data_IF_685752264654
#
_entry.id   IF_685752264654
#
_cell.length_a   1.000
_cell.length_b   1.000
_cell.length_c   1.000
_cell.angle_alpha   90.00
_cell.angle_beta   90.00
_cell.angle_gamma   90.00
#
_symmetry.space_group_name_H-M   'P 1'
#
loop_
_entity.id
_entity.type
_entity.pdbx_description
1 polymer ?
#
# COMPACT_ATOMS: atom_id res chain seq x y z
N UNK A 1 -29.28 -66.90 -10.98
CA UNK A 1 -28.51 -67.51 -9.90
C UNK A 1 -28.49 -66.72 -8.66
N UNK A 2 -29.14 -67.02 -8.38
CA UNK A 2 -30.35 -67.48 -6.90
C UNK A 2 -29.21 -68.49 -6.58
N UNK A 3 -29.30 -67.88 -4.83
CA UNK A 3 -29.29 -69.02 -3.18
C UNK A 3 -28.23 -67.78 -2.05
N UNK A 4 -29.38 -67.07 -1.17
CA UNK A 4 -30.59 -67.52 -0.29
C UNK A 4 -29.64 -67.40 0.91
N UNK A 5 -30.26 -67.17 1.66
CA UNK A 5 -30.62 -66.74 3.11
C UNK A 5 -30.02 -68.00 4.17
N UNK A 6 -29.16 -67.95 5.31
CA UNK A 6 -30.28 -68.22 6.45
C UNK A 6 -29.61 -67.09 7.38
N UNK A 7 -31.02 -67.65 8.52
CA UNK A 7 -30.37 -66.82 10.09
C UNK A 7 -30.25 -67.49 10.97
N UNK A 8 -29.90 -67.63 12.16
CA UNK A 8 -30.42 -68.23 13.17
C UNK A 8 -29.86 -67.24 14.49
N UNK A 9 -30.75 -67.07 15.29
CA UNK A 9 -30.87 -66.30 16.54
C UNK A 9 -30.83 -67.05 17.93
N UNK A 10 -30.02 -66.82 18.69
CA UNK A 10 -30.46 -66.96 20.25
C UNK A 10 -29.29 -66.24 20.77
N UNK A 11 -29.59 -65.41 21.65
CA UNK A 11 -30.10 -65.18 23.09
C UNK A 11 -29.36 -65.60 24.25
N UNK A 12 -29.22 -64.60 25.36
CA UNK A 12 -28.80 -64.67 26.67
C UNK A 12 -28.73 -62.90 27.37
N UNK A 13 -29.73 -62.87 28.25
CA UNK A 13 -29.53 -61.83 29.43
C UNK A 13 -28.50 -61.76 30.27
N UNK A 14 -28.15 -60.91 30.61
CA UNK A 14 -26.74 -60.61 31.53
C UNK A 14 -26.98 -58.92 31.99
N UNK A 15 -27.41 -58.57 33.11
CA UNK A 15 -27.87 -57.73 34.17
C UNK A 15 -26.89 -56.43 34.69
N UNK A 16 -26.63 -55.18 34.24
CA UNK A 16 -27.06 -53.68 34.81
C UNK A 16 -25.34 -53.77 35.55
N UNK A 17 -25.02 -52.94 34.93
CA UNK A 17 -24.22 -51.25 35.86
C UNK A 17 -24.29 -50.46 35.10
N UNK A 18 -24.99 -49.17 35.64
CA UNK A 18 -24.45 -47.99 35.44
C UNK A 18 -23.30 -47.41 35.95
N UNK A 19 -22.58 -46.99 34.73
CA UNK A 19 -21.75 -45.64 35.49
C UNK A 19 -21.88 -44.61 34.29
N UNK A 20 -22.59 -43.43 35.13
CA UNK A 20 -22.57 -42.40 34.98
C UNK A 20 -21.33 -41.48 34.31
N UNK A 21 -20.56 -41.84 33.02
CA UNK A 21 -19.51 -40.94 33.14
C UNK A 21 -20.16 -39.67 32.04
N UNK A 22 -20.06 -38.31 32.97
CA UNK A 22 -20.57 -37.12 32.44
C UNK A 22 -19.11 -36.58 31.92
N UNK A 23 -18.78 -36.70 30.24
CA UNK A 23 -17.39 -36.26 29.90
C UNK A 23 -18.50 -35.23 29.33
N UNK A 24 -18.63 -33.92 29.86
CA UNK A 24 -18.52 -32.24 29.77
C UNK A 24 -17.25 -32.15 28.47
N UNK A 25 -17.31 -32.22 27.80
CA UNK A 25 -16.76 -31.35 26.69
C UNK A 25 -16.80 -29.99 26.63
N UNK A 26 -15.99 -29.34 27.67
CA UNK A 26 -15.58 -28.33 27.99
C UNK A 26 -15.00 -27.46 26.47
N UNK A 27 -15.90 -26.91 25.91
CA UNK A 27 -15.90 -25.98 24.60
C UNK A 27 -15.00 -25.02 25.21
N UNK A 28 -13.31 -25.27 25.09
CA UNK A 28 -12.64 -24.38 25.38
C UNK A 28 -12.91 -23.13 23.80
N UNK A 29 -13.59 -21.93 24.79
CA UNK A 29 -14.00 -20.78 24.21
C UNK A 29 -12.45 -20.10 23.71
N UNK A 30 -12.25 -20.40 22.20
CA UNK A 30 -10.84 -19.32 22.21
C UNK A 30 -11.56 -18.12 22.36
N UNK A 31 -10.79 -17.47 23.14
CA UNK A 31 -11.29 -15.97 23.76
C UNK A 31 -9.93 -15.51 21.76
N UNK A 32 -10.46 -14.86 21.13
CA UNK A 32 -10.10 -14.11 20.24
C UNK A 32 -9.63 -12.66 21.12
N UNK A 33 -8.20 -12.92 21.39
CA UNK A 33 -7.85 -11.98 21.57
C UNK A 33 -7.96 -10.60 20.80
N UNK A 34 -8.89 -9.93 21.42
CA UNK A 34 -9.10 -8.43 21.06
C UNK A 34 -8.12 -7.61 20.16
N UNK A 35 -7.96 -7.65 19.03
CA UNK A 35 -6.44 -6.82 18.39
C UNK A 35 -6.33 -5.70 18.54
N UNK A 36 -5.78 -4.55 18.75
CA UNK A 36 -5.67 -3.56 19.46
C UNK A 36 -4.97 -2.89 18.63
N UNK A 37 -5.72 -2.21 17.64
CA UNK A 37 -5.65 -0.93 16.64
C UNK A 37 -4.72 0.06 17.25
N UNK A 38 -3.79 0.60 16.80
CA UNK A 38 -3.22 1.36 17.25
C UNK A 38 -3.27 3.00 16.78
N UNK A 39 -3.87 4.31 17.07
CA UNK A 39 -4.40 5.27 16.61
C UNK A 39 -3.40 5.76 15.51
N UNK A 40 -3.92 5.76 14.13
CA UNK A 40 -3.27 6.67 13.13
C UNK A 40 -3.07 8.44 13.63
N UNK A 41 -1.99 9.51 13.30
CA UNK A 41 -1.62 10.60 13.84
C UNK A 41 -1.98 11.29 12.73
N UNK A 42 -2.49 12.08 12.21
CA UNK A 42 -2.78 12.45 10.84
C UNK A 42 -2.10 13.98 11.01
N UNK A 43 -1.85 14.88 11.90
CA UNK A 43 -0.81 15.83 12.16
C UNK A 43 0.23 15.62 11.79
N UNK A 44 1.38 14.08 12.63
CA UNK A 44 2.21 13.70 12.21
C UNK A 44 2.38 13.21 10.45
N UNK A 45 1.23 12.90 9.78
CA UNK A 45 1.06 12.41 8.26
C UNK A 45 1.38 13.63 7.55
N UNK A 46 0.93 14.21 8.17
CA UNK A 46 1.12 16.17 7.36
C UNK A 46 2.08 16.85 7.35
N UNK A 47 2.84 16.43 8.51
CA UNK A 47 4.28 17.05 9.13
C UNK A 47 5.55 16.54 8.12
N UNK A 48 5.21 14.98 8.17
CA UNK A 48 5.80 14.50 6.73
C UNK A 48 5.71 14.69 5.12
N UNK A 49 4.30 14.90 5.27
CA UNK A 49 4.48 15.54 3.67
C UNK A 49 5.09 16.98 3.89
N UNK A 50 4.92 17.90 4.61
CA UNK A 50 5.34 19.28 4.83
C UNK A 50 6.88 19.24 4.42
N UNK A 51 7.73 18.60 5.34
CA UNK A 51 8.71 17.99 5.27
C UNK A 51 9.47 17.58 3.78
N UNK A 52 8.97 17.09 3.24
CA UNK A 52 9.43 16.86 1.86
C UNK A 52 8.99 17.33 0.67
N UNK A 53 8.11 18.50 0.77
CA UNK A 53 8.35 19.57 0.37
C UNK A 53 9.13 20.58 0.46
N UNK A 54 8.98 20.48 1.89
CA UNK A 54 10.32 21.30 2.11
C UNK A 54 11.36 21.50 1.36
N UNK A 55 12.12 20.06 1.14
CA UNK A 55 13.12 20.05 0.12
C UNK A 55 12.76 21.01 -1.38
N UNK A 56 11.84 21.40 -1.50
CA UNK A 56 11.43 21.64 -3.04
C UNK A 56 11.26 20.48 -3.85
N UNK A 57 10.77 20.46 -5.19
CA UNK A 57 10.41 20.04 -6.57
C UNK A 57 11.60 18.71 -5.85
N UNK A 58 11.04 16.93 -5.39
CA UNK A 58 11.85 16.10 -5.99
C UNK A 58 12.01 15.53 -7.18
N UNK A 59 12.66 16.34 -8.24
CA UNK A 59 13.04 15.59 -9.54
C UNK A 59 13.64 14.91 -9.46
N UNK A 60 14.36 13.76 -10.14
CA UNK A 60 15.41 12.72 -10.32
C UNK A 60 16.44 13.35 -10.58
N UNK A 61 17.62 13.21 -9.52
CA UNK A 61 18.59 13.85 -10.75
C UNK A 61 19.04 15.33 -9.69
N UNK A 62 18.43 16.07 -8.96
CA UNK A 62 18.27 16.94 -7.97
C UNK A 62 18.56 16.98 -6.61
N UNK A 63 19.54 17.88 -6.40
CA UNK A 63 19.84 17.85 -4.77
C UNK A 63 18.37 17.63 -3.93
N UNK A 64 17.74 18.59 -4.21
CA UNK A 64 15.97 18.19 -3.36
C UNK A 64 16.14 16.89 -3.44
N UNK A 65 15.87 16.08 -4.59
CA UNK A 65 15.56 14.40 -4.97
C UNK A 65 16.62 14.07 -3.41
N UNK A 66 17.61 14.19 -3.83
CA UNK A 66 18.51 13.42 -2.89
C UNK A 66 19.00 13.73 -1.59
N UNK A 67 18.36 14.61 -0.88
CA UNK A 67 18.37 14.83 0.40
C UNK A 67 17.12 14.27 1.02
N UNK A 68 15.47 14.53 -0.10
CA UNK A 68 14.51 14.07 0.47
C UNK A 68 14.88 12.37 0.34
N UNK A 69 15.42 11.60 -0.21
CA UNK A 69 16.24 9.91 0.15
C UNK A 69 16.64 9.64 1.09
N UNK A 70 17.94 10.63 1.17
CA UNK A 70 18.79 10.75 2.53
C UNK A 70 17.42 10.72 3.80
N UNK A 71 16.73 11.13 3.80
CA UNK A 71 16.16 11.57 5.09
C UNK A 71 15.19 10.64 5.05
N UNK A 72 14.27 9.89 4.01
CA UNK A 72 13.48 8.80 4.16
C UNK A 72 14.13 8.04 4.64
N UNK A 73 15.18 7.72 4.09
CA UNK A 73 16.16 6.37 4.94
C UNK A 73 15.81 6.45 6.02
N UNK A 74 16.54 7.51 6.64
CA UNK A 74 16.91 8.08 7.92
C UNK A 74 15.58 8.13 8.72
N UNK A 75 14.59 8.03 8.23
CA UNK A 75 13.31 7.85 8.70
C UNK A 75 12.69 6.59 9.11
N UNK A 76 12.90 6.13 8.11
CA UNK A 76 12.73 4.42 7.92
C UNK A 76 13.46 3.78 9.63
N UNK A 77 15.00 3.99 9.76
CA UNK A 77 15.73 3.66 10.54
C UNK A 77 15.35 4.36 11.76
N UNK A 78 14.96 5.43 11.99
CA UNK A 78 14.46 5.90 13.09
C UNK A 78 12.79 5.21 13.76
N UNK A 79 12.19 4.55 13.03
CA UNK A 79 11.57 4.26 13.57
C UNK A 79 11.45 2.86 13.36
N UNK A 80 12.97 1.98 13.49
CA UNK A 80 13.12 0.73 13.46
C UNK A 80 12.98 -0.32 13.15
N UNK A 81 13.16 0.34 11.28
CA UNK A 81 13.09 -0.62 10.26
C UNK A 81 14.50 -0.99 9.83
N UNK A 82 14.18 -2.34 9.18
CA UNK A 82 15.64 -2.54 8.88
C UNK A 82 16.13 -2.02 7.37
N UNK A 83 16.69 -0.89 7.38
CA UNK A 83 16.42 -0.61 5.65
C UNK A 83 17.53 -0.98 4.86
N UNK A 84 16.96 -0.79 3.27
CA UNK A 84 17.75 -1.37 2.51
C UNK A 84 17.73 -0.54 1.68
N UNK A 85 18.39 -0.08 0.66
CA UNK A 85 18.29 0.99 -0.33
C UNK A 85 18.79 -0.06 -2.02
N UNK A 86 18.25 0.48 -2.66
CA UNK A 86 18.24 -0.07 -4.48
C UNK A 86 18.82 1.55 -5.41
N UNK A 87 19.97 1.15 -5.65
CA UNK A 87 20.11 2.00 -7.09
C UNK A 87 20.37 1.65 -7.63
N UNK A 88 19.67 2.56 -8.95
CA UNK A 88 20.12 1.53 -10.43
C UNK A 88 19.79 2.84 -11.35
N UNK A 89 20.76 2.89 -12.67
CA UNK A 89 20.14 4.02 -13.73
C UNK A 89 19.58 3.53 -14.68
N UNK A 90 18.45 4.15 -14.33
CA UNK A 90 17.15 4.19 -15.15
C UNK A 90 16.89 5.30 -16.52
N UNK A 91 16.48 4.59 -17.33
CA UNK A 91 16.65 5.00 -19.19
C UNK A 91 15.16 6.23 -19.25
N UNK A 92 14.83 7.36 -18.57
CA UNK A 92 13.66 8.37 -19.08
C UNK A 92 13.56 8.41 -20.59
N UNK A 93 12.40 8.49 -20.46
CA UNK A 93 11.42 8.49 -22.52
C UNK A 93 11.88 9.92 -23.44
N UNK A 94 12.83 10.49 -22.50
CA UNK A 94 13.56 11.69 -22.95
C UNK A 94 14.73 11.34 -23.64
N UNK A 95 15.57 9.85 -23.29
CA UNK A 95 16.91 9.59 -23.16
C UNK A 95 18.05 9.89 -22.40
N UNK A 96 17.71 10.57 -21.32
CA UNK A 96 18.34 11.10 -20.04
C UNK A 96 18.39 9.80 -19.11
N UNK A 97 19.48 9.38 -18.66
CA UNK A 97 19.65 8.72 -17.68
C UNK A 97 18.82 9.01 -16.66
N UNK A 98 17.92 8.35 -15.33
CA UNK A 98 17.58 8.83 -13.97
C UNK A 98 18.45 8.22 -13.02
N UNK A 99 19.40 8.83 -11.98
CA UNK A 99 19.80 8.00 -10.88
C UNK A 99 18.88 7.58 -9.65
N UNK A 100 18.09 6.76 -10.37
CA UNK A 100 17.25 6.45 -8.59
C UNK A 100 17.68 5.74 -7.60
N UNK A 101 17.00 5.62 -6.53
CA UNK A 101 17.43 5.02 -5.19
C UNK A 101 16.04 4.65 -4.70
N UNK A 102 15.61 3.33 -5.17
CA UNK A 102 14.72 2.89 -4.05
C UNK A 102 14.61 2.65 -3.04
N UNK A 103 14.11 2.87 -1.73
CA UNK A 103 14.26 2.60 -0.11
C UNK A 103 13.15 1.82 0.80
N UNK A 104 13.89 0.66 0.81
CA UNK A 104 12.64 -0.45 1.38
C UNK A 104 13.57 -0.52 2.88
N UNK A 105 12.05 -0.15 3.67
CA UNK A 105 12.13 -0.67 5.37
C UNK A 105 11.25 -1.62 5.71
N UNK A 106 12.02 -2.66 6.36
CA UNK A 106 11.51 -3.76 6.98
C UNK A 106 11.08 -3.91 7.98
N UNK A 107 9.84 -4.34 8.57
CA UNK A 107 9.55 -4.63 9.88
C UNK A 107 9.22 -6.22 10.40
N UNK A 108 9.73 -6.51 11.08
CA UNK A 108 10.01 -8.34 11.21
C UNK A 108 10.69 -9.08 10.36
N UNK A 109 11.72 -8.71 10.01
CA UNK A 109 12.32 -9.68 8.48
C UNK A 109 11.97 -10.87 8.53
N UNK A 110 12.63 -11.26 9.72
CA UNK A 110 12.36 -12.79 10.34
C UNK A 110 11.02 -13.61 9.31
N UNK A 111 9.60 -12.80 9.33
CA UNK A 111 8.57 -13.77 8.90
C UNK A 111 8.64 -13.65 7.05
N UNK A 112 7.87 -14.96 6.54
CA UNK A 112 7.66 -14.87 5.36
C UNK A 112 6.83 -14.61 4.67
N UNK A 113 5.50 -14.52 5.36
CA UNK A 113 4.61 -13.82 4.43
C UNK A 113 4.41 -12.42 5.03
N UNK A 114 4.98 -11.50 3.80
CA UNK A 114 5.05 -9.69 3.74
C UNK A 114 3.82 -9.20 3.42
N UNK A 115 3.42 -8.07 3.90
CA UNK A 115 2.95 -7.46 3.09
C UNK A 115 3.87 -6.16 2.30
N UNK A 116 3.35 -5.57 1.47
CA UNK A 116 4.28 -4.35 1.05
C UNK A 116 3.43 -3.65 0.81
N UNK A 117 3.84 -2.30 1.41
CA UNK A 117 3.40 -0.91 1.34
C UNK A 117 4.16 -0.13 0.43
N UNK A 118 3.51 0.87 -0.33
CA UNK A 118 4.34 1.02 -1.55
C UNK A 118 3.86 2.85 -2.05
N UNK A 119 4.79 3.16 -1.92
CA UNK A 119 4.60 5.04 -2.72
C UNK A 119 6.10 5.57 -3.35
N UNK A 120 5.47 6.28 -4.47
CA UNK A 120 6.70 7.16 -4.63
C UNK A 120 7.19 8.39 -4.09
N UNK A 121 8.06 8.89 -4.23
CA UNK A 121 8.57 10.01 -3.55
C UNK A 121 9.11 10.88 -4.69
N UNK A 122 9.66 10.69 -5.61
CA UNK A 122 9.86 11.75 -6.37
C UNK A 122 8.58 12.53 -6.94
N UNK A 123 8.79 13.38 -8.00
CA UNK A 123 7.87 14.55 -8.57
C UNK A 123 7.93 14.55 -9.64
N UNK A 124 6.92 15.04 -10.40
CA UNK A 124 7.12 15.48 -11.97
C UNK A 124 7.86 16.90 -12.08
N UNK A 125 8.59 16.55 -13.00
CA UNK A 125 9.93 17.60 -13.89
C UNK A 125 8.74 18.78 -14.10
N UNK A 126 7.38 18.76 -14.26
CA UNK A 126 6.94 19.87 -15.42
C UNK A 126 5.20 19.61 -15.27
N UNK A 127 4.95 20.55 -14.71
CA UNK A 127 2.91 21.21 -14.44
C UNK A 127 3.00 21.13 -15.41
N UNK A 128 2.42 19.97 -16.46
CA UNK A 128 2.79 19.78 -18.08
C UNK A 128 0.63 20.05 -17.89
N UNK A 129 -0.18 20.04 -17.01
CA UNK A 129 -1.67 19.97 -16.51
C UNK A 129 -2.32 21.24 -16.33
N UNK A 130 -1.06 22.27 -15.73
CA UNK A 130 -1.52 23.34 -15.35
C UNK A 130 -2.21 24.18 -16.00
N UNK A 131 -3.31 25.23 -15.54
CA UNK A 131 -4.26 25.54 -16.87
C UNK A 131 -3.54 26.83 -17.48
N UNK A 132 -2.15 27.12 -16.38
CA UNK A 132 -1.37 28.72 -17.37
C UNK A 132 -0.31 27.82 -17.96
N UNK A 133 -0.42 28.25 -19.14
CA UNK A 133 0.93 27.40 -20.02
C UNK A 133 2.38 27.95 -20.08
N UNK A 134 2.42 28.89 -18.91
CA UNK A 134 3.96 29.59 -18.33
C UNK A 134 4.45 28.68 -17.00
N UNK A 135 3.65 27.33 -17.00
CA UNK A 135 4.25 26.60 -15.76
C UNK A 135 4.07 25.78 -16.27
N UNK A 136 4.46 25.24 -17.73
CA UNK A 136 4.00 24.19 -18.06
C UNK A 136 5.62 23.36 -18.22
N UNK A 137 6.04 23.70 -18.26
CA UNK A 137 8.13 23.69 -17.84
C UNK A 137 8.87 23.98 -16.87
N UNK A 138 7.69 23.91 -15.19
CA UNK A 138 7.96 23.92 -14.10
C UNK A 138 7.84 22.89 -13.44
N UNK A 139 8.88 22.36 -12.56
CA UNK A 139 8.49 21.47 -11.64
C UNK A 139 7.78 21.65 -10.16
N UNK A 140 6.59 20.55 -9.91
CA UNK A 140 5.61 20.59 -9.19
C UNK A 140 6.37 20.85 -7.60
N UNK A 141 5.68 21.13 -6.94
CA UNK A 141 5.84 20.73 -5.19
C UNK A 141 5.39 19.23 -4.99
N UNK A 142 4.58 18.63 -5.57
CA UNK A 142 4.06 17.02 -5.51
C UNK A 142 3.62 16.94 -3.77
N UNK A 143 2.78 17.60 -3.58
CA UNK A 143 2.29 17.62 -1.81
C UNK A 143 1.83 16.23 -2.15
N UNK A 144 0.35 16.26 -2.76
CA UNK A 144 -0.16 14.81 -3.17
C UNK A 144 0.12 14.10 -3.65
N UNK A 145 1.34 14.19 -5.20
CA UNK A 145 1.86 13.31 -5.92
C UNK A 145 3.18 13.15 -5.47
N UNK A 146 3.34 12.48 -5.50
CA UNK A 146 3.88 10.94 -3.79
C UNK A 146 4.39 11.41 -2.38
N UNK A 147 4.26 13.00 -2.21
CA UNK A 147 4.64 13.44 -0.73
C UNK A 147 3.31 12.27 0.10
N UNK A 148 1.96 12.60 -0.67
CA UNK A 148 1.43 12.06 0.74
C UNK A 148 0.89 10.86 1.16
N UNK A 149 1.11 9.52 -0.03
CA UNK A 149 1.48 8.44 0.33
C UNK A 149 2.79 8.21 1.16
N UNK A 150 4.01 8.46 0.70
CA UNK A 150 5.30 9.04 1.81
C UNK A 150 4.62 9.14 3.39
N UNK A 151 3.78 10.44 2.91
CA UNK A 151 3.32 10.94 4.69
C UNK A 151 2.53 9.52 5.82
N UNK A 152 1.69 9.06 4.64
CA UNK A 152 1.15 8.16 5.49
C UNK A 152 1.92 6.81 5.71
N UNK A 153 2.73 6.97 4.68
CA UNK A 153 3.31 5.15 5.30
C UNK A 153 4.75 5.48 6.31
N UNK A 154 5.11 7.23 6.34
CA UNK A 154 6.06 7.09 7.85
C UNK A 154 5.48 7.18 8.95
N UNK A 155 4.38 7.46 8.83
CA UNK A 155 3.33 7.74 10.21
C UNK A 155 2.93 6.07 10.50
N UNK A 156 2.60 5.29 9.81
CA UNK A 156 2.76 3.76 9.73
C UNK A 156 3.99 2.97 9.95
N UNK A 157 4.88 3.77 9.48
CA UNK A 157 6.01 3.33 10.09
C UNK A 157 6.24 3.64 11.84
N UNK A 158 6.13 4.67 11.90
CA UNK A 158 6.25 4.86 13.28
C UNK A 158 5.39 4.35 14.59
N UNK A 159 4.15 3.76 13.99
CA UNK A 159 3.41 2.95 14.71
C UNK A 159 3.81 1.97 14.38
N UNK A 160 4.07 0.85 13.47
CA UNK A 160 5.00 -0.16 13.08
C UNK A 160 6.25 -0.81 14.57
N UNK A 161 7.06 0.38 14.29
CA UNK A 161 8.13 0.71 15.46
C UNK A 161 7.74 0.55 17.06
N UNK A 162 6.88 1.09 17.19
CA UNK A 162 5.84 1.10 18.79
C UNK A 162 5.54 -0.13 19.34
N UNK A 163 4.68 -0.52 18.25
CA UNK A 163 3.49 -1.39 18.05
C UNK A 163 3.83 -3.13 17.38
N UNK A 164 4.05 -3.86 17.51
CA UNK A 164 4.59 -5.08 16.70
C UNK A 164 3.39 -5.52 16.18
N UNK A 165 2.98 -5.92 15.00
CA UNK A 165 1.30 -6.37 14.10
C UNK A 165 1.52 -7.84 14.46
N UNK A 166 3.19 -8.57 14.71
CA UNK A 166 3.20 -10.19 14.87
C UNK A 166 3.12 -10.36 13.32
N UNK A 167 3.26 -9.92 11.90
CA UNK A 167 3.48 -10.15 10.75
C UNK A 167 4.79 -9.28 9.98
N UNK A 168 5.52 -9.59 8.93
CA UNK A 168 5.96 -9.32 8.05
C UNK A 168 5.49 -7.77 7.01
N UNK A 169 5.93 -6.65 7.34
CA UNK A 169 5.29 -5.61 6.71
C UNK A 169 6.64 -4.82 6.45
N UNK A 170 7.01 -4.62 4.80
CA UNK A 170 7.62 -3.75 4.37
C UNK A 170 6.97 -2.62 3.77
N UNK A 171 7.94 -1.36 3.86
CA UNK A 171 7.79 -0.49 3.07
C UNK A 171 8.57 0.23 1.90
N UNK A 172 8.15 0.52 0.77
CA UNK A 172 8.77 0.49 0.11
C UNK A 172 9.03 2.27 -0.89
N UNK A 173 9.38 2.86 -0.47
CA UNK A 173 9.34 4.00 -1.08
C UNK A 173 10.32 4.16 -2.33
N UNK A 174 9.66 4.06 -3.56
CA UNK A 174 10.20 4.10 -5.43
C UNK A 174 10.18 4.80 -5.41
N UNK A 175 11.36 5.47 -6.19
CA UNK A 175 11.71 6.82 -7.42
C UNK A 175 11.56 6.44 -8.86
N UNK A 176 11.74 7.83 -9.59
CA UNK A 176 11.16 7.66 -11.00
C UNK A 176 10.07 7.38 -11.54
N UNK A 177 8.95 7.29 -10.48
CA UNK A 177 7.24 7.23 -11.15
C UNK A 177 7.22 8.22 -12.25
N UNK A 178 7.18 9.08 -11.72
CA UNK A 178 6.46 10.26 -12.33
C UNK A 178 7.41 11.28 -13.64
N UNK A 179 8.37 10.77 -14.20
CA UNK A 179 8.83 10.78 -15.55
C UNK A 179 8.83 10.74 -16.34
N UNK A 180 7.57 9.94 -16.68
CA UNK A 180 6.98 9.42 -17.87
C UNK A 180 6.54 10.69 -19.08
N UNK A 181 6.26 9.86 -20.27
CA UNK A 181 5.34 10.79 -21.23
C UNK A 181 3.67 10.01 -21.59
N UNK A 182 3.18 10.47 -21.81
CA UNK A 182 1.49 9.98 -21.93
C UNK A 182 1.69 8.83 -23.07
N UNK A 183 2.54 9.08 -24.21
CA UNK A 183 2.76 8.54 -25.36
C UNK A 183 3.41 7.06 -25.03
N UNK A 184 4.01 6.98 -23.86
CA UNK A 184 5.09 5.72 -23.64
C UNK A 184 4.73 5.16 -22.52
N UNK A 185 3.53 4.12 -22.74
CA UNK A 185 2.87 3.48 -20.98
C UNK A 185 4.46 3.00 -20.41
N UNK A 186 5.60 2.68 -21.17
CA UNK A 186 6.56 1.88 -19.92
C UNK A 186 7.70 2.98 -19.52
N UNK A 187 7.56 3.92 -19.77
CA UNK A 187 8.18 5.53 -19.32
C UNK A 187 7.69 5.67 -17.89
N UNK A 188 7.19 5.14 -17.14
CA UNK A 188 6.23 5.13 -15.77
C UNK A 188 6.17 4.28 -14.70
N UNK A 189 6.54 4.66 -13.81
CA UNK A 189 6.86 3.81 -12.57
C UNK A 189 8.15 2.93 -12.62
N UNK A 190 8.99 3.34 -13.29
CA UNK A 190 10.42 3.13 -13.35
C UNK A 190 11.05 2.20 -12.65
N UNK A 191 10.73 3.07 -11.25
CA UNK A 191 11.65 2.48 -10.22
C UNK A 191 10.78 0.98 -9.86
N UNK A 192 9.59 1.04 -9.46
CA UNK A 192 8.71 0.51 -9.27
C UNK A 192 9.06 -1.20 -10.28
N UNK A 193 9.12 -0.80 -11.78
CA UNK A 193 9.66 -2.07 -12.35
C UNK A 193 11.06 -2.40 -12.04
N UNK A 194 11.57 -1.44 -11.92
CA UNK A 194 13.24 -1.77 -11.92
C UNK A 194 13.36 -2.88 -10.21
N UNK A 195 12.66 -2.29 -9.24
CA UNK A 195 12.54 -3.63 -7.81
C UNK A 195 11.57 -4.90 -8.40
N UNK A 196 10.41 -4.43 -8.94
CA UNK A 196 9.84 -5.91 -9.52
C UNK A 196 10.41 -7.22 -10.14
N UNK A 197 11.92 -6.80 -10.92
CA UNK A 197 12.62 -7.53 -11.78
C UNK A 197 13.69 -7.74 -10.89
N UNK A 198 14.24 -6.77 -9.95
CA UNK A 198 15.78 -6.88 -9.27
C UNK A 198 15.47 -6.66 -8.06
N UNK A 199 14.72 -7.63 -7.48
CA UNK A 199 13.93 -7.29 -5.90
C UNK A 199 16.12 -6.67 -5.08
N UNK A 200 15.75 -6.39 -4.32
CA UNK A 200 16.82 -5.78 -3.31
C UNK A 200 17.35 -7.57 -2.16
N UNK A 201 16.42 -8.06 -2.32
CA UNK A 201 16.73 -9.71 -1.54
C UNK A 201 16.84 -10.85 -2.37
N UNK A 202 17.71 -11.32 -3.12
CA UNK A 202 17.25 -12.40 -3.96
C UNK A 202 15.86 -13.14 -3.50
N UNK A 203 14.98 -13.56 -4.68
CA UNK A 203 13.98 -14.46 -4.41
C UNK A 203 13.20 -13.91 -3.37
N UNK A 204 12.60 -12.55 -2.81
CA UNK A 204 11.86 -12.00 -2.44
C UNK A 204 10.27 -11.74 -3.25
N UNK A 205 9.80 -12.12 -2.61
CA UNK A 205 8.20 -11.75 -3.38
C UNK A 205 7.32 -11.79 -2.10
N UNK A 206 6.94 -10.41 -2.07
CA UNK A 206 5.48 -10.25 -1.43
C UNK A 206 4.44 -10.91 -1.59
N UNK A 207 3.45 -11.11 0.01
CA UNK A 207 2.32 -11.83 -0.87
C UNK A 207 1.06 -10.94 -1.33
N UNK A 208 1.48 -9.65 -1.42
CA UNK A 208 0.21 -8.75 -1.53
C UNK A 208 1.21 -7.63 -1.44
N UNK A 209 0.45 -6.11 -2.28
CA UNK A 209 1.09 -5.02 -2.09
C UNK A 209 -0.06 -3.78 -2.30
N UNK A 210 -0.06 -3.02 -1.56
CA UNK A 210 -0.95 -1.66 -1.10
C UNK A 210 -0.39 -0.37 -1.89
N UNK A 211 -0.45 -0.07 -2.90
CA UNK A 211 0.04 0.91 -3.42
C UNK A 211 -0.89 2.42 -2.68
N UNK A 212 0.19 3.42 -2.23
CA UNK A 212 -0.44 4.69 -1.98
C UNK A 212 -0.44 6.01 -3.00
N UNK A 213 -0.89 6.34 -3.72
CA UNK A 213 -0.83 7.41 -4.60
C UNK A 213 -1.86 8.52 -4.45
N UNK A 214 -1.33 9.87 -4.38
CA UNK A 214 -2.31 10.51 -4.06
C UNK A 214 -3.43 11.10 -3.25
N UNK A 215 -3.33 10.57 -2.08
CA UNK A 215 -3.91 10.34 -1.00
C UNK A 215 -4.16 11.14 0.11
N UNK A 216 -3.27 12.25 -0.05
CA UNK A 216 -4.00 13.48 0.82
C UNK A 216 -4.81 14.70 0.22
N UNK A 217 -5.04 15.19 -1.01
CA UNK A 217 -5.85 15.75 -1.51
C UNK A 217 -7.14 16.17 -0.58
N UNK A 218 -7.69 17.55 -0.87
CA UNK A 218 -8.95 18.12 -0.62
C UNK A 218 -10.25 17.20 -1.28
N UNK A 219 -11.16 16.77 -0.99
CA UNK A 219 -12.30 16.24 -1.50
C UNK A 219 -11.99 14.75 -2.15
N UNK A 220 -10.97 14.06 -1.62
CA UNK A 220 -10.36 13.04 -2.22
C UNK A 220 -11.64 11.67 -2.11
N UNK A 221 -11.70 10.93 -2.95
CA UNK A 221 -12.31 9.93 -3.55
C UNK A 221 -11.47 8.59 -4.51
N UNK A 222 -11.38 7.61 -3.26
CA UNK A 222 -10.80 5.98 -3.92
C UNK A 222 -11.57 5.12 -4.22
N UNK A 223 -11.87 5.39 -5.77
CA UNK A 223 -12.89 4.44 -6.03
C UNK A 223 -11.81 2.77 -6.47
N UNK A 224 -12.42 2.11 -7.02
CA UNK A 224 -11.56 0.18 -7.41
C UNK A 224 -10.88 1.08 -8.58
N UNK A 225 -9.68 0.81 -8.39
CA UNK A 225 -9.07 1.47 -9.54
C UNK A 225 -8.92 -0.34 -10.75
N UNK A 226 -8.56 -0.19 -11.79
CA UNK A 226 -9.54 -0.94 -12.94
C UNK A 226 -8.74 -2.04 -12.63
N UNK A 227 -7.41 -1.95 -12.94
CA UNK A 227 -6.33 -2.98 -13.00
C UNK A 227 -6.34 -3.60 -11.32
N UNK A 228 -5.94 -3.22 -10.26
CA UNK A 228 -6.46 -3.49 -9.05
C UNK A 228 -7.57 -4.26 -8.97
N UNK A 229 -8.72 -4.13 -9.34
CA UNK A 229 -10.01 -4.78 -9.33
C UNK A 229 -9.98 -6.14 -10.13
N UNK A 230 -9.21 -6.25 -11.22
CA UNK A 230 -9.38 -7.43 -12.24
C UNK A 230 -8.09 -8.24 -11.56
N UNK A 231 -7.03 -7.98 -11.15
CA UNK A 231 -5.48 -8.14 -10.90
C UNK A 231 -5.77 -9.12 -9.43
N UNK A 232 -6.17 -8.21 -8.69
CA UNK A 232 -6.19 -8.31 -7.04
C UNK A 232 -7.39 -8.42 -6.64
N UNK A 233 -8.89 -8.72 -7.09
CA UNK A 233 -10.20 -8.71 -6.13
C UNK A 233 -10.04 -8.91 -5.06
N UNK A 234 -9.41 -9.87 -4.48
CA UNK A 234 -9.81 -10.62 -3.13
C UNK A 234 -9.03 -9.21 -1.94
N UNK A 235 -7.72 -9.20 -2.61
CA UNK A 235 -7.58 -7.89 -1.54
C UNK A 235 -8.09 -6.35 -1.81
N UNK A 236 -8.48 -6.19 -3.24
CA UNK A 236 -9.34 -5.18 -2.76
C UNK A 236 -10.57 -4.92 -2.04
N UNK A 237 -11.33 -6.36 -2.32
CA UNK A 237 -12.82 -6.29 -1.19
C UNK A 237 -12.53 -6.32 0.22
N UNK A 238 -10.88 -7.13 0.53
CA UNK A 238 -9.93 -7.02 1.85
C UNK A 238 -10.34 -5.43 2.31
N UNK A 239 -10.14 -4.13 1.64
CA UNK A 239 -8.89 -3.61 2.09
C UNK A 239 -10.02 -2.14 1.98
N UNK A 240 -11.69 -2.88 1.12
CA UNK A 240 -12.48 -2.06 1.28
C UNK A 240 -13.40 -1.89 2.23
N UNK A 241 -13.60 -3.58 2.96
CA UNK A 241 -14.16 -3.66 4.10
C UNK A 241 -13.91 -3.37 5.31
N UNK A 242 -12.12 -3.33 4.83
CA UNK A 242 -11.81 -2.92 6.21
C UNK A 242 -11.76 -1.22 6.36
N UNK A 243 -12.22 -0.47 5.49
CA UNK A 243 -12.67 0.66 5.35
C UNK A 243 -13.69 1.25 6.21
N UNK A 244 -15.15 0.04 5.05
CA UNK A 244 -16.30 0.03 5.60
C UNK A 244 -16.42 0.08 7.12
N UNK A 245 -15.82 -1.01 7.45
CA UNK A 245 -15.62 -1.01 9.27
C UNK A 245 -15.12 0.08 10.06
N UNK A 246 -14.75 1.39 9.31
CA UNK A 246 -13.97 2.25 9.87
C UNK A 246 -15.11 3.38 9.44
N UNK A 247 -16.30 3.13 8.84
CA UNK A 247 -16.96 4.20 8.35
C UNK A 247 -16.87 4.98 7.39
N UNK A 248 -15.67 4.33 6.72
CA UNK A 248 -15.07 5.31 5.73
C UNK A 248 -15.71 4.58 4.28
N UNK A 249 -16.81 3.99 4.23
CA UNK A 249 -16.81 3.51 3.00
C UNK A 249 -17.15 4.36 1.93
N UNK A 250 -17.87 5.62 1.99
CA UNK A 250 -17.95 6.58 1.40
C UNK A 250 -16.87 7.21 0.49
N UNK A 251 -15.36 7.15 1.18
CA UNK A 251 -14.29 7.64 0.72
C UNK A 251 -13.65 6.26 -0.59
N UNK A 252 -13.88 5.40 -0.18
CA UNK A 252 -13.54 3.97 -0.69
C UNK A 252 -15.10 3.32 -1.01
N UNK A 253 -15.38 3.59 -2.17
CA UNK A 253 -16.54 3.03 -2.80
C UNK A 253 -15.98 1.82 -3.60
N UNK A 254 -16.85 0.82 -3.84
CA UNK A 254 -16.64 -0.14 -4.72
C UNK A 254 -16.99 -0.09 -6.16
N UNK A 255 -17.33 1.47 -6.73
CA UNK A 255 -17.30 1.21 -8.12
C UNK A 255 -15.93 1.52 -8.72
N UNK A 256 -15.59 0.75 -10.12
CA UNK A 256 -14.63 0.92 -10.51
C UNK A 256 -14.61 2.61 -10.96
N UNK A 257 -12.91 3.10 -10.66
CA UNK A 257 -12.77 3.97 -11.39
C UNK A 257 -12.03 4.23 -12.71
N UNK A 258 -10.61 5.00 -13.17
CA UNK A 258 -10.03 4.24 -13.98
C UNK A 258 -9.21 3.45 -13.99
N UNK A 259 -8.31 3.31 -15.32
CA UNK A 259 -7.19 2.20 -15.30
C UNK A 259 -6.18 3.00 -15.09
N UNK A 260 -5.46 2.94 -14.69
CA UNK A 260 -4.30 3.91 -14.29
C UNK A 260 -2.96 2.75 -14.60
N UNK A 261 -1.71 3.23 -15.13
CA UNK A 261 -0.50 2.47 -15.28
C UNK A 261 0.42 3.35 -14.35
N UNK A 262 0.19 2.32 -12.92
CA UNK A 262 1.24 2.72 -11.53
C UNK A 262 2.25 2.25 -10.84
N UNK A 263 3.31 2.43 -10.25
CA UNK A 263 3.98 1.39 -9.41
C UNK A 263 3.28 -0.10 -8.86
N UNK A 264 2.06 -0.42 -8.83
CA UNK A 264 1.30 -1.37 -8.56
C UNK A 264 1.58 -2.43 -10.07
N UNK A 265 1.14 -1.62 -11.02
CA UNK A 265 1.64 -3.02 -12.51
C UNK A 265 2.58 -3.26 -12.14
N UNK A 266 3.83 -3.42 -12.50
CA UNK A 266 5.32 -4.36 -12.55
C UNK A 266 4.71 -4.93 -11.63
N UNK A 267 3.90 -5.36 -10.10
CA UNK A 267 3.89 -6.77 -9.16
C UNK A 267 2.53 -7.29 -9.95
N UNK A 268 1.46 -6.63 -10.59
CA UNK A 268 0.44 -7.52 -11.04
C UNK A 268 0.59 -8.24 -12.44
N UNK A 269 2.04 -7.83 -13.40
CA UNK A 269 2.47 -8.30 -14.05
C UNK A 269 3.46 -9.88 -13.95
N UNK A 270 3.55 -9.45 -12.28
CA UNK A 270 4.44 -11.25 -12.08
C UNK A 270 3.58 -12.03 -11.41
N UNK A 271 2.00 -11.48 -11.11
CA UNK A 271 1.45 -12.72 -10.41
C UNK A 271 1.15 -12.26 -9.24
N UNK A 272 1.58 -11.22 -8.75
CA UNK A 272 1.93 -10.80 -7.18
C UNK A 272 0.60 -10.31 -6.59
N UNK A 273 -0.51 -9.97 -6.11
CA UNK A 273 -2.00 -9.84 -5.96
C UNK A 273 -1.31 -7.87 -5.42
N UNK A 274 -1.77 -6.82 -6.13
CA UNK A 274 -1.07 -5.41 -5.60
C UNK A 274 -2.77 -4.24 -6.01
N UNK A 275 -3.06 -3.70 -5.21
CA UNK A 275 -3.94 -2.72 -5.35
C UNK A 275 -3.46 -1.23 -5.51
N UNK A 276 -4.16 -0.18 -6.17
CA UNK A 276 -3.99 1.16 -6.25
C UNK A 276 -4.83 1.83 -5.56
N UNK A 277 -4.74 2.46 -4.05
CA UNK A 277 -5.43 3.59 -3.61
C UNK A 277 -5.03 5.28 -3.99
N UNK A 278 -5.58 5.56 -4.91
CA UNK A 278 -5.71 6.74 -5.36
C UNK A 278 -6.91 7.46 -6.16
N UNK A 279 -6.93 8.95 -5.41
CA UNK A 279 -7.68 9.71 -5.59
C UNK A 279 -8.22 9.86 -7.51
N UNK A 280 -8.96 9.25 -7.62
CA UNK A 280 -9.93 8.89 -9.07
C UNK A 280 -11.47 9.61 -8.60
N UNK A 281 -11.26 10.51 -9.85
CA UNK A 281 -12.82 11.39 -9.83
C UNK A 281 -13.69 10.93 -10.89
N UNK A 282 -14.92 11.43 -11.27
CA UNK A 282 -15.47 10.72 -12.54
C UNK A 282 -15.22 11.31 -13.89
N UNK A 283 -14.42 12.74 -13.57
CA UNK A 283 -13.97 13.53 -14.99
C UNK A 283 -12.11 13.15 -14.57
N UNK A 284 -11.99 12.19 -13.72
CA UNK A 284 -10.24 11.71 -14.08
C UNK A 284 -9.53 11.87 -12.85
N UNK A 285 -8.33 12.49 -12.99
CA UNK A 285 -7.13 12.79 -11.91
C UNK A 285 -7.71 13.69 -10.88
N UNK A 286 -7.39 14.31 -10.12
CA UNK A 286 -7.57 15.37 -8.88
C UNK A 286 -7.82 16.45 -9.50
N UNK A 287 -7.75 17.61 -8.95
CA UNK A 287 -7.47 19.01 -10.19
C UNK A 287 -6.40 19.20 -9.97
N UNK A 288 -5.83 19.39 -8.99
CA UNK A 288 -4.41 19.44 -8.79
C UNK A 288 -3.14 18.48 -9.34
N UNK A 289 -3.45 17.52 -10.20
CA UNK A 289 -2.50 16.48 -10.48
C UNK A 289 -1.79 17.08 -11.80
N UNK A 290 -0.55 16.91 -11.61
CA UNK A 290 0.62 17.75 -12.41
C UNK A 290 0.46 18.92 -12.59
N UNK A 291 -0.25 19.88 -11.86
CA UNK A 291 -0.19 21.83 -11.43
C UNK A 291 0.78 22.12 -10.25
N UNK A 292 0.77 23.04 -10.60
CA UNK A 292 1.24 23.93 -9.43
C UNK A 292 0.71 24.11 -8.85
N UNK A 293 -0.86 23.74 -8.64
CA UNK A 293 -1.33 23.84 -7.16
C UNK A 293 -1.27 22.35 -6.48
N UNK A 294 -0.19 21.40 -7.07
CA UNK A 294 -0.08 20.29 -6.12
C UNK A 294 0.77 21.00 -4.96
N UNK A 295 0.41 21.25 -4.20
CA UNK A 295 1.65 22.01 -3.15
C UNK A 295 0.72 21.34 -1.40
N UNK A 296 1.39 22.26 -0.18
CA UNK A 296 0.49 21.82 0.81
C UNK A 296 -0.94 22.62 1.31
N UNK A 297 -1.27 23.84 0.24
CA UNK A 297 -2.35 24.67 0.51
C UNK A 297 -3.54 23.38 0.42
N UNK A 298 -3.34 22.38 -0.46
CA UNK A 298 -4.31 21.57 -1.47
C UNK A 298 -4.28 20.42 -0.48
N UNK A 299 -3.39 20.08 1.18
CA UNK A 299 -3.23 18.63 1.29
C UNK A 299 -4.34 18.54 2.32
N UNK A 300 -5.69 17.56 2.65
CA UNK A 300 -6.40 17.42 3.47
C UNK A 300 -5.90 16.68 4.78
N UNK A 301 -5.48 16.78 6.24
CA UNK A 301 -5.08 16.20 6.72
C UNK A 301 -6.39 14.79 7.59
N UNK A 302 -7.71 15.40 7.06
CA UNK A 302 -8.91 14.36 7.13
C UNK A 302 -8.67 13.52 6.21
N UNK A 303 -8.16 13.37 4.88
CA UNK A 303 -8.05 12.55 4.21
C UNK A 303 -6.85 11.71 4.15
N UNK A 304 -5.48 12.38 4.73
CA UNK A 304 -4.55 11.43 5.03
C UNK A 304 -4.71 10.23 6.24
N UNK A 305 -5.92 11.02 7.43
CA UNK A 305 -5.80 10.68 8.39
C UNK A 305 -6.99 9.40 8.35
N UNK A 306 -8.26 9.57 7.11
CA UNK A 306 -8.96 8.45 6.66
C UNK A 306 -8.61 7.59 6.14
N UNK A 307 -7.43 7.96 5.24
CA UNK A 307 -6.05 6.25 4.58
C UNK A 307 -5.93 5.75 5.45
N UNK A 308 -4.95 6.70 6.26
CA UNK A 308 -4.02 5.97 7.37
C UNK A 308 -4.78 5.51 8.49
N UNK A 309 -5.91 5.29 9.15
CA UNK A 309 -6.58 4.49 9.51
C UNK A 309 -7.06 3.15 8.83
N UNK A 310 -7.43 3.15 7.91
CA UNK A 310 -7.92 2.22 6.62
C UNK A 310 -6.43 1.31 6.80
N UNK A 311 -5.27 1.97 6.50
CA UNK A 311 -4.01 1.44 6.08
C UNK A 311 -3.59 0.77 7.72
N UNK A 312 -3.54 1.11 8.68
CA UNK A 312 -3.13 1.37 9.86
C UNK A 312 -4.19 -0.03 10.33
N UNK A 313 -5.64 -0.39 10.35
CA UNK A 313 -6.68 -1.18 10.48
C UNK A 313 -6.25 -2.91 9.97
N UNK A 314 -5.94 -2.13 8.33
CA UNK A 314 -5.32 -3.73 7.15
C UNK A 314 -4.21 -4.41 7.91
N UNK A 315 -3.52 -3.55 8.29
CA UNK A 315 -2.22 -4.32 9.10
C UNK A 315 -2.44 -5.06 10.12
N UNK A 316 -3.18 -4.49 11.01
CA UNK A 316 -3.48 -5.26 12.33
C UNK A 316 -3.90 -6.11 11.96
N UNK A 317 -5.29 -6.24 10.95
CA UNK A 317 -6.34 -7.37 10.88
C UNK A 317 -6.31 -8.50 10.26
N UNK A 318 -5.65 -8.27 8.86
CA UNK A 318 -5.35 -8.54 7.68
C UNK A 318 -4.04 -9.54 7.48
#
# INVERSE_FOLDING_TARGET
MMWAMLLLSCGAKGSASKENGDTSVRAESMDSAVVTIPAFNADSAYAYVARQVAFGPRVPNTEAHEQAARWLESELRRHGATVSIQKADLGAAQGNVLHSTNIMGSFNPEMGDRLLLLAHYDTRPQADKDPDPANHNKPIDGANDGASGVGVLLEAARILGQNNPGKGIDILFVDAEDSGTEDDDDSWALGARYFAENPITPGYVPSRVILLDMVGGKDAVFPAEYFSRRGATALDNSFRRVAANEGLAHLFPSSIGGAVNDDHIPFLQKGIPAIDIIDYRPDGFCPTWHTMADNLENIDPKTLEAVGRVVTRFIYEE
#
